data_IF_944371620772
#
_entry.id   IF_944371620772
#
_cell.length_a   1.000
_cell.length_b   1.000
_cell.length_c   1.000
_cell.angle_alpha   90.00
_cell.angle_beta   90.00
_cell.angle_gamma   90.00
#
_symmetry.space_group_name_H-M   'P 1'
#
loop_
_entity.id
_entity.type
_entity.pdbx_description
1 polymer ?
#
# COMPACT_ATOMS: atom_id res chain seq x y z
N UNK A 1 -3.83 45.27 50.14
CA UNK A 1 -4.65 46.16 49.36
C UNK A 1 -4.84 45.03 47.95
N UNK A 2 -6.38 44.47 48.06
CA UNK A 2 -6.61 43.51 47.05
C UNK A 2 -7.03 44.30 45.83
N UNK A 3 -6.83 43.94 44.78
CA UNK A 3 -7.54 44.04 43.27
C UNK A 3 -7.40 42.63 42.36
N UNK A 4 -8.63 41.86 42.00
CA UNK A 4 -8.45 40.62 41.72
C UNK A 4 -8.66 40.21 40.65
N UNK A 5 -9.17 38.96 39.80
CA UNK A 5 -9.66 38.73 38.43
C UNK A 5 -9.06 38.79 37.05
N UNK A 6 -8.45 37.68 36.26
CA UNK A 6 -9.88 36.53 36.07
C UNK A 6 -8.45 35.26 36.02
N UNK A 7 -9.27 34.23 35.99
CA UNK A 7 -9.30 32.94 35.60
C UNK A 7 -9.82 32.26 34.39
N UNK A 8 -9.15 31.72 33.37
CA UNK A 8 -9.96 31.33 32.27
C UNK A 8 -9.41 29.75 32.18
N UNK A 9 -10.74 29.11 32.76
CA UNK A 9 -10.53 27.47 32.09
C UNK A 9 -11.21 26.80 31.21
N UNK A 10 -10.52 26.68 29.47
CA UNK A 10 -11.22 25.86 28.64
C UNK A 10 -10.39 24.66 27.79
N UNK A 11 -9.40 24.18 28.64
CA UNK A 11 -9.08 22.85 27.88
C UNK A 11 -10.08 21.86 27.41
N UNK A 12 -10.60 22.68 26.26
CA UNK A 12 -12.00 21.77 25.55
C UNK A 12 -11.10 20.08 25.30
N UNK A 13 -11.53 18.99 26.19
CA UNK A 13 -11.66 17.57 25.64
C UNK A 13 -12.74 17.22 25.06
N UNK A 14 -12.40 17.11 23.45
CA UNK A 14 -13.32 16.35 22.96
C UNK A 14 -13.84 15.39 23.41
N UNK A 15 -14.71 15.43 23.78
CA UNK A 15 -15.48 13.49 23.98
C UNK A 15 -15.49 12.52 23.17
N UNK A 16 -15.63 11.67 23.34
CA UNK A 16 -15.34 10.25 22.89
C UNK A 16 -17.33 10.42 21.42
N UNK A 17 -18.02 10.98 21.86
CA UNK A 17 -19.51 11.11 21.02
C UNK A 17 -19.27 12.33 20.03
N UNK A 18 -18.15 13.08 19.63
CA UNK A 18 -18.09 13.73 18.17
C UNK A 18 -17.06 12.78 17.61
N UNK A 19 -16.62 11.95 18.11
CA UNK A 19 -16.15 11.13 16.92
C UNK A 19 -16.89 10.12 16.58
N UNK A 20 -17.73 10.07 17.07
CA UNK A 20 -19.15 8.81 16.66
C UNK A 20 -19.90 9.54 15.37
N UNK A 21 -20.08 10.82 15.23
CA UNK A 21 -21.08 11.67 14.52
C UNK A 21 -20.47 12.12 13.13
N UNK A 22 -19.17 11.95 12.93
CA UNK A 22 -18.35 12.14 11.53
C UNK A 22 -18.62 11.45 10.45
N UNK A 23 -18.47 9.78 11.43
CA UNK A 23 -18.79 8.61 10.61
C UNK A 23 -20.10 8.32 9.92
N UNK A 24 -21.34 8.35 10.95
CA UNK A 24 -22.20 8.16 10.38
C UNK A 24 -22.71 8.23 9.32
N UNK A 25 -22.95 9.89 8.53
CA UNK A 25 -23.47 10.52 7.42
C UNK A 25 -23.17 9.88 6.28
N UNK A 26 -22.16 9.68 5.81
CA UNK A 26 -20.37 9.39 4.60
C UNK A 26 -20.38 8.42 4.37
N UNK A 27 -20.69 7.31 5.54
CA UNK A 27 -20.21 5.53 4.88
C UNK A 27 -20.79 5.37 4.08
N UNK A 28 -20.50 4.85 2.78
CA UNK A 28 -20.92 4.01 1.78
C UNK A 28 -19.80 3.48 1.16
N UNK A 29 -19.92 2.08 1.27
CA UNK A 29 -19.81 1.17 0.16
C UNK A 29 -20.01 0.86 -1.22
N UNK A 30 -19.78 1.10 -2.42
CA UNK A 30 -20.23 1.47 -3.68
C UNK A 30 -19.91 -0.22 -4.38
N UNK A 31 -21.72 -0.39 -4.62
CA UNK A 31 -21.65 -2.10 -5.02
C UNK A 31 -21.13 -2.01 -6.38
N UNK A 32 -19.45 -2.57 -6.80
CA UNK A 32 -18.76 -2.71 -7.46
C UNK A 32 -18.18 -4.12 -7.88
N UNK A 33 -17.74 -4.34 -8.78
CA UNK A 33 -17.06 -5.96 -9.33
C UNK A 33 -15.63 -5.31 -8.85
N UNK A 34 -15.21 -6.58 -7.96
CA UNK A 34 -14.24 -7.00 -7.75
C UNK A 34 -12.63 -6.89 -8.70
N UNK A 35 -13.59 -7.29 -9.85
CA UNK A 35 -12.39 -7.55 -11.37
C UNK A 35 -12.10 -5.71 -11.61
N UNK A 36 -13.03 -5.02 -11.65
CA UNK A 36 -13.17 -3.39 -12.30
C UNK A 36 -12.10 -2.75 -11.20
N UNK A 37 -11.64 -3.53 -10.21
CA UNK A 37 -11.08 -3.03 -9.15
C UNK A 37 -9.25 -3.21 -9.58
N UNK A 38 -9.02 -4.21 -10.41
CA UNK A 38 -7.60 -4.59 -10.57
C UNK A 38 -6.85 -3.21 -11.73
N UNK A 39 -7.74 -3.28 -12.67
CA UNK A 39 -7.67 -2.14 -13.78
C UNK A 39 -7.57 -0.44 -13.20
N UNK A 40 -8.51 -0.24 -12.36
CA UNK A 40 -7.99 1.14 -11.71
C UNK A 40 -7.09 1.04 -11.03
N UNK A 41 -6.71 -0.05 -10.17
CA UNK A 41 -5.18 0.04 -9.33
C UNK A 41 -4.15 0.35 -9.96
N UNK A 42 -3.78 -0.33 -10.97
CA UNK A 42 -2.91 0.07 -12.13
C UNK A 42 -3.12 1.11 -12.72
N UNK A 43 -3.85 1.72 -13.10
CA UNK A 43 -4.15 2.98 -13.41
C UNK A 43 -3.50 4.06 -12.07
N UNK A 44 -4.44 3.85 -11.31
CA UNK A 44 -3.47 4.50 -10.03
C UNK A 44 -2.04 4.41 -9.76
N UNK A 45 -1.89 3.33 -9.74
CA UNK A 45 -0.48 2.77 -9.80
C UNK A 45 0.49 3.79 -11.19
N UNK A 46 0.15 3.30 -11.73
CA UNK A 46 1.07 4.10 -13.46
C UNK A 46 0.67 4.81 -13.49
N UNK A 47 -0.52 5.73 -13.28
CA UNK A 47 -0.56 7.55 -13.53
C UNK A 47 0.07 8.09 -12.09
N UNK A 48 -0.60 8.29 -11.62
CA UNK A 48 0.09 8.95 -9.46
C UNK A 48 -0.36 10.01 -9.62
N UNK A 49 -1.10 10.62 -8.70
CA UNK A 49 -1.75 11.96 -8.16
C UNK A 49 -2.39 12.09 -9.68
N UNK A 50 -3.34 11.45 -10.38
CA UNK A 50 -4.41 11.24 -11.29
C UNK A 50 -6.11 11.58 -10.84
N UNK A 51 -6.80 12.26 -11.70
CA UNK A 51 -7.93 12.33 -11.32
C UNK A 51 -9.11 11.26 -11.94
N UNK A 52 -10.72 11.27 -11.46
CA UNK A 52 -10.97 9.92 -12.24
C UNK A 52 -11.11 10.06 -13.67
N UNK A 53 -10.83 10.95 -14.71
CA UNK A 53 -11.43 11.23 -15.56
C UNK A 53 -9.89 10.17 -16.83
N UNK A 54 -9.01 10.60 -16.09
CA UNK A 54 -8.01 9.86 -16.47
C UNK A 54 -7.85 8.84 -16.23
N UNK A 55 -7.84 8.28 -14.81
CA UNK A 55 -8.02 6.98 -14.21
C UNK A 55 -9.05 5.85 -15.10
N UNK A 56 -10.45 6.57 -15.29
CA UNK A 56 -11.18 5.82 -16.10
C UNK A 56 -10.63 5.11 -17.45
N UNK A 57 -10.28 6.59 -18.29
CA UNK A 57 -9.38 5.96 -19.59
C UNK A 57 -8.65 5.12 -19.93
N UNK A 58 -7.25 5.08 -19.00
CA UNK A 58 -6.45 4.26 -18.52
C UNK A 58 -7.07 3.23 -18.29
N UNK A 59 -7.71 2.60 -17.85
CA UNK A 59 -8.57 1.52 -16.88
C UNK A 59 -9.67 0.82 -18.37
N UNK A 60 -9.74 0.94 -19.25
CA UNK A 60 -11.05 1.15 -20.05
C UNK A 60 -12.29 0.78 -19.75
N UNK A 61 -12.53 1.58 -18.50
CA UNK A 61 -13.79 1.93 -17.76
C UNK A 61 -14.66 3.24 -18.19
N UNK A 62 -16.16 3.07 -17.81
CA UNK A 62 -16.32 4.75 -17.89
C UNK A 62 -16.13 5.48 -16.47
N UNK A 63 -16.26 6.73 -16.12
CA UNK A 63 -16.32 7.40 -15.18
C UNK A 63 -16.31 7.38 -14.36
N UNK A 64 -17.79 6.91 -14.12
CA UNK A 64 -18.62 6.80 -13.18
C UNK A 64 -18.11 5.24 -12.23
N UNK A 65 -17.78 4.09 -12.98
CA UNK A 65 -17.18 3.03 -12.47
C UNK A 65 -16.02 3.32 -11.65
N UNK A 66 -15.40 4.35 -12.61
CA UNK A 66 -13.74 4.12 -11.87
C UNK A 66 -14.08 5.30 -10.73
N UNK A 67 -14.72 6.10 -10.56
CA UNK A 67 -14.98 7.10 -9.66
C UNK A 67 -15.61 6.30 -8.41
N UNK A 68 -16.37 4.78 -8.28
CA UNK A 68 -17.07 4.19 -7.54
C UNK A 68 -15.90 3.53 -6.87
N UNK A 69 -14.93 3.12 -7.73
CA UNK A 69 -13.79 1.94 -7.73
C UNK A 69 -12.99 3.27 -6.36
N UNK A 70 -12.43 4.41 -6.64
CA UNK A 70 -11.37 4.87 -6.56
C UNK A 70 -12.33 5.47 -5.10
N UNK A 71 -13.39 5.54 -4.54
CA UNK A 71 -14.00 5.92 -3.54
C UNK A 71 -13.74 4.87 -2.73
N UNK A 72 -14.14 3.25 -3.18
CA UNK A 72 -14.33 2.65 -2.18
C UNK A 72 -12.51 2.23 -1.80
N UNK A 73 -11.75 2.27 -2.86
CA UNK A 73 -10.27 1.90 -2.51
C UNK A 73 -9.65 3.24 -1.64
N UNK A 74 -10.33 3.94 -1.20
CA UNK A 74 -9.79 5.60 -0.26
C UNK A 74 -10.58 4.92 0.89
N UNK A 75 -11.75 4.58 0.73
CA UNK A 75 -12.39 3.62 1.92
C UNK A 75 -11.50 2.31 2.68
N UNK A 76 -10.92 1.98 1.43
CA UNK A 76 -10.09 0.99 2.07
C UNK A 76 -8.62 1.08 2.42
N UNK A 77 -8.19 2.14 2.65
CA UNK A 77 -6.93 2.75 2.40
C UNK A 77 -5.98 2.35 1.64
N UNK A 78 -6.50 1.68 0.24
CA UNK A 78 -5.24 1.32 -0.61
C UNK A 78 -5.11 2.53 -1.70
N UNK A 79 -5.63 3.55 -1.45
CA UNK A 79 -5.57 5.27 -2.35
C UNK A 79 -5.96 6.02 -1.58
N UNK A 80 -5.13 7.12 -1.38
CA UNK A 80 -4.73 8.62 -0.82
C UNK A 80 -5.60 9.27 -2.12
N UNK A 81 -6.66 9.97 -1.34
CA UNK A 81 -7.23 11.61 -2.14
C UNK A 81 -6.37 12.81 -2.06
N UNK A 82 -6.33 13.46 -2.85
CA UNK A 82 -5.54 14.84 -2.24
C UNK A 82 -6.18 15.56 -3.41
N UNK A 83 -7.38 16.51 -2.94
CA UNK A 83 -8.36 17.48 -4.07
C UNK A 83 -9.55 16.17 -4.62
N UNK A 84 -9.22 16.85 -6.15
CA UNK A 84 -9.69 15.73 -7.03
C UNK A 84 -8.27 14.54 -7.37
N UNK A 85 -7.60 14.44 -7.18
CA UNK A 85 -6.19 13.55 -7.46
C UNK A 85 -6.52 12.11 -6.40
N UNK A 86 -5.99 11.00 -7.00
CA UNK A 86 -5.49 9.98 -6.27
C UNK A 86 -4.46 9.42 -6.47
N UNK A 87 -3.85 8.49 -5.35
CA UNK A 87 -2.41 7.88 -5.63
C UNK A 87 -2.46 6.92 -4.56
N UNK A 88 -1.51 5.89 -5.11
CA UNK A 88 -1.46 4.70 -4.18
C UNK A 88 -1.03 4.82 -2.72
N UNK A 89 -1.59 4.08 -1.81
CA UNK A 89 -1.47 4.25 -0.65
C UNK A 89 -0.78 3.36 0.23
N UNK A 90 -0.60 2.10 -0.45
CA UNK A 90 -0.31 0.70 -0.35
C UNK A 90 1.07 0.23 -0.98
N UNK A 91 2.04 -0.23 -1.18
CA UNK A 91 2.45 -0.73 -2.45
C UNK A 91 1.72 -1.56 -3.16
N UNK A 92 1.58 -1.64 -4.50
CA UNK A 92 1.18 -2.49 -5.65
C UNK A 92 1.82 -2.99 -6.85
N UNK A 93 1.64 -4.13 -6.62
CA UNK A 93 2.12 -4.95 -8.26
C UNK A 93 1.58 -4.35 -9.85
N UNK A 94 2.17 -3.29 -10.17
CA UNK A 94 1.87 -3.00 -11.34
C UNK A 94 2.10 -4.27 -12.58
N UNK A 95 0.88 -4.44 -13.07
CA UNK A 95 1.00 -5.84 -14.08
C UNK A 95 1.51 -6.60 -13.62
N UNK A 96 1.67 -7.10 -11.81
CA UNK A 96 1.19 -8.17 -11.50
C UNK A 96 0.68 -8.99 -11.87
N UNK A 97 0.47 -10.33 -11.17
CA UNK A 97 -0.42 -11.60 -11.45
C UNK A 97 -1.90 -10.77 -10.63
N UNK A 98 -2.99 -11.69 -10.76
CA UNK A 98 -4.10 -11.67 -10.48
C UNK A 98 -4.08 -11.81 -8.89
N UNK A 99 -3.31 -12.69 -8.37
CA UNK A 99 -2.91 -13.07 -6.49
C UNK A 99 -2.36 -12.19 -6.45
N UNK A 100 -1.40 -11.46 -6.66
CA UNK A 100 -0.70 -10.26 -6.00
C UNK A 100 -1.46 -9.48 -6.00
N UNK A 101 -2.03 -9.20 -7.03
CA UNK A 101 -3.06 -7.93 -6.85
C UNK A 101 -4.52 -8.39 -5.93
N UNK A 102 -4.62 -9.24 -5.80
CA UNK A 102 -5.94 -9.52 -4.70
C UNK A 102 -5.42 -9.89 -3.42
N UNK A 103 -3.94 -10.11 -3.24
CA UNK A 103 -3.20 -10.30 -1.87
C UNK A 103 -2.78 -9.10 -0.99
N UNK A 104 -2.80 -7.97 -1.89
CA UNK A 104 -2.81 -6.23 -1.34
C UNK A 104 -4.61 -6.01 -0.84
N UNK A 105 -5.42 -6.43 -1.73
CA UNK A 105 -6.43 -6.22 -1.17
C UNK A 105 -7.61 -7.07 -0.54
N UNK A 106 -6.63 -8.03 0.25
CA UNK A 106 -7.05 -8.58 1.11
C UNK A 106 -6.65 -8.22 2.70
N UNK A 107 -4.83 -8.04 2.26
CA UNK A 107 -4.47 -7.48 3.48
C UNK A 107 -5.49 -5.49 4.07
N UNK A 108 -5.43 -5.28 2.86
CA UNK A 108 -6.23 -3.79 3.16
C UNK A 108 -7.86 -4.50 3.87
N UNK A 109 -8.79 -5.09 2.94
CA UNK A 109 -9.96 -5.77 4.22
C UNK A 109 -9.38 -6.23 5.18
N UNK A 110 -8.47 -6.95 5.32
CA UNK A 110 -8.18 -7.53 6.61
C UNK A 110 -7.87 -6.12 7.99
N UNK A 111 -7.30 -5.38 7.30
CA UNK A 111 -7.02 -4.19 8.37
C UNK A 111 -8.31 -3.86 8.65
N UNK A 112 -9.38 -3.64 7.55
CA UNK A 112 -10.82 -2.86 7.85
C UNK A 112 -11.55 -2.76 9.08
N UNK A 113 -11.73 -1.94 10.37
CA UNK A 113 -12.53 -2.13 11.54
C UNK A 113 -13.73 -2.74 11.55
N UNK A 114 -14.54 -2.81 10.05
CA UNK A 114 -15.54 -2.94 9.80
C UNK A 114 -15.85 -4.61 9.51
N UNK A 115 -14.55 -4.79 8.60
CA UNK A 115 -14.26 -6.55 8.52
C UNK A 115 -13.81 -7.05 9.75
N UNK A 116 -13.29 -6.51 10.58
CA UNK A 116 -12.30 -7.31 11.46
C UNK A 116 -13.37 -7.91 12.38
N UNK A 117 -14.19 -6.60 12.50
CA UNK A 117 -15.70 -6.78 14.19
C UNK A 117 -16.34 -8.13 13.01
N UNK A 118 -16.63 -7.70 11.68
CA UNK A 118 -17.80 -8.60 11.71
C UNK A 118 -16.99 -10.31 11.20
N UNK A 119 -15.65 -10.33 10.66
CA UNK A 119 -15.36 -12.14 11.42
C UNK A 119 -15.25 -12.37 12.72
N UNK A 120 -15.21 -11.40 13.66
CA UNK A 120 -14.96 -11.77 14.60
C UNK A 120 -16.79 -11.85 15.30
N UNK A 121 -17.87 -11.11 15.05
CA UNK A 121 -19.27 -12.09 15.22
C UNK A 121 -19.64 -12.98 14.70
N UNK A 122 -18.71 -13.26 12.85
CA UNK A 122 -19.26 -14.54 12.11
C UNK A 122 -18.18 -15.87 13.17
N UNK A 123 -17.34 -15.85 13.42
CA UNK A 123 -16.50 -16.72 14.46
C UNK A 123 -17.20 -16.91 15.41
N UNK A 124 -18.39 -16.37 16.03
CA UNK A 124 -19.18 -16.51 17.20
C UNK A 124 -20.85 -17.32 16.89
N UNK A 125 -21.01 -17.65 15.58
CA UNK A 125 -22.05 -18.03 15.20
C UNK A 125 -22.97 -17.01 14.41
N UNK A 126 -22.65 -16.02 14.41
CA UNK A 126 -23.92 -15.05 13.85
C UNK A 126 -23.75 -15.35 12.55
N UNK A 127 -24.98 -14.77 11.70
CA UNK A 127 -25.29 -14.80 10.47
C UNK A 127 -24.65 -13.60 9.98
N UNK A 128 -24.91 -13.39 8.72
CA UNK A 128 -23.49 -12.54 8.16
C UNK A 128 -24.46 -10.92 8.58
N UNK A 129 -26.09 -11.00 8.02
CA UNK A 129 -27.09 -9.57 8.28
C UNK A 129 -27.07 -9.05 10.05
N UNK A 130 -26.85 -10.41 10.53
CA UNK A 130 -26.27 -9.64 12.03
C UNK A 130 -25.14 -9.57 12.61
N UNK A 131 -24.07 -9.70 12.12
CA UNK A 131 -22.81 -9.94 12.38
C UNK A 131 -22.83 -8.29 11.41
N UNK A 132 -22.98 -8.44 10.23
CA UNK A 132 -23.01 -7.18 9.71
C UNK A 132 -23.12 -5.85 10.63
N UNK A 133 -24.16 -5.59 10.94
CA UNK A 133 -24.86 -4.97 11.67
C UNK A 133 -24.44 -4.53 12.92
N UNK A 134 -24.12 -5.35 13.89
CA UNK A 134 -22.99 -5.46 14.99
C UNK A 134 -21.51 -4.25 14.79
N UNK A 135 -21.31 -5.47 13.38
CA UNK A 135 -19.90 -4.59 13.62
C UNK A 135 -19.85 -2.87 13.11
N UNK A 136 -20.55 -2.66 12.29
CA UNK A 136 -21.13 -1.17 11.91
C UNK A 136 -21.41 -0.41 12.76
N UNK A 137 -22.45 -1.24 14.06
CA UNK A 137 -22.64 -0.21 15.37
C UNK A 137 -21.18 -0.24 16.17
N UNK A 138 -20.42 -1.26 16.35
CA UNK A 138 -19.13 -1.31 16.79
C UNK A 138 -17.96 -0.13 16.00
N UNK A 139 -18.37 0.26 15.03
CA UNK A 139 -17.10 1.19 14.35
C UNK A 139 -18.09 2.73 14.07
N UNK A 140 -19.26 2.71 15.19
CA UNK A 140 -20.36 4.21 14.35
C UNK A 140 -20.63 4.53 13.73
N UNK A 141 -20.98 3.48 12.77
CA UNK A 141 -21.89 3.50 11.83
C UNK A 141 -23.55 4.07 12.08
N UNK A 142 -24.08 4.56 12.39
CA UNK A 142 -25.40 5.52 12.68
C UNK A 142 -26.12 6.22 11.79
N UNK A 143 -27.24 6.49 11.49
CA UNK A 143 -28.08 5.43 11.33
C UNK A 143 -27.55 4.00 10.25
N UNK A 144 -27.91 2.83 10.73
CA UNK A 144 -27.26 1.45 10.11
C UNK A 144 -28.60 1.59 8.57
N UNK A 145 -27.66 1.74 7.49
CA UNK A 145 -28.12 1.78 6.06
C UNK A 145 -27.69 0.43 5.22
N UNK A 146 -28.24 -1.13 5.68
CA UNK A 146 -27.99 -2.26 4.63
C UNK A 146 -27.29 -1.96 3.02
N UNK A 147 -28.19 -1.23 2.82
CA UNK A 147 -27.21 -0.60 1.33
C UNK A 147 -26.03 -0.26 0.90
N UNK A 148 -25.80 0.57 1.95
CA UNK A 148 -24.66 1.38 2.13
C UNK A 148 -23.22 0.44 2.83
N UNK A 149 -23.66 -0.93 3.58
CA UNK A 149 -22.63 -1.46 4.56
C UNK A 149 -22.71 -2.44 3.45
N UNK A 150 -23.87 -3.59 3.07
CA UNK A 150 -23.50 -5.12 2.42
C UNK A 150 -22.80 -5.16 1.41
N UNK A 151 -22.79 -4.33 0.37
CA UNK A 151 -21.79 -4.42 -0.67
C UNK A 151 -20.30 -4.81 -0.20
N UNK A 152 -19.74 -4.49 1.33
CA UNK A 152 -18.32 -5.10 1.68
C UNK A 152 -18.80 -7.09 1.81
N UNK A 153 -20.24 -7.50 2.04
CA UNK A 153 -19.68 -8.87 2.35
C UNK A 153 -19.45 -9.65 0.88
N UNK A 154 -19.79 -9.17 -0.02
CA UNK A 154 -19.33 -9.74 -1.47
C UNK A 154 -17.86 -9.93 -1.61
N UNK A 155 -17.46 -8.64 -1.50
CA UNK A 155 -16.07 -8.49 -1.17
C UNK A 155 -15.09 -9.39 -0.59
N UNK A 156 -15.94 -9.49 0.89
CA UNK A 156 -15.02 -10.36 1.58
C UNK A 156 -15.12 -11.79 1.27
N UNK A 157 -16.53 -12.33 0.49
CA UNK A 157 -16.80 -13.97 -0.03
C UNK A 157 -15.28 -13.64 -1.08
N UNK A 158 -15.27 -12.66 -2.37
CA UNK A 158 -14.80 -13.21 -3.32
C UNK A 158 -13.60 -12.79 -2.77
N UNK A 159 -12.69 -12.45 -2.42
CA UNK A 159 -11.50 -12.52 -1.53
C UNK A 159 -11.34 -13.21 -0.62
N UNK A 160 -12.22 -14.11 -0.23
CA UNK A 160 -11.87 -15.23 0.99
C UNK A 160 -11.23 -14.55 2.18
N UNK A 161 -11.45 -13.35 2.64
CA UNK A 161 -11.71 -12.94 3.76
C UNK A 161 -12.03 -13.52 5.26
N UNK A 162 -13.36 -13.76 4.67
CA UNK A 162 -14.23 -13.61 6.07
C UNK A 162 -13.24 -15.70 6.70
N UNK A 163 -12.57 -15.91 6.21
CA UNK A 163 -12.38 -17.48 6.27
C UNK A 163 -11.65 -17.24 7.65
N UNK A 164 -11.67 -17.98 8.51
CA UNK A 164 -10.71 -17.82 9.62
C UNK A 164 -9.37 -18.32 9.64
N UNK A 165 -9.16 -19.12 8.58
CA UNK A 165 -6.90 -19.09 8.38
C UNK A 165 -6.27 -17.77 7.28
N UNK A 166 -7.34 -16.63 6.83
CA UNK A 166 -6.96 -15.98 6.32
C UNK A 166 -6.10 -14.42 7.35
N UNK A 167 -5.02 -14.54 7.80
CA UNK A 167 -4.20 -13.63 8.23
C UNK A 167 -3.73 -12.85 7.90
N UNK A 168 -3.28 -11.12 7.91
CA UNK A 168 -2.17 -10.53 7.35
C UNK A 168 -0.58 -12.00 7.71
N UNK A 169 -0.51 -12.09 8.61
CA UNK A 169 0.60 -13.09 8.65
C UNK A 169 0.62 -14.26 7.77
N UNK A 170 -0.40 -15.35 7.94
CA UNK A 170 -0.75 -15.93 6.69
C UNK A 170 -0.41 -15.39 5.10
N UNK A 171 -0.96 -14.07 4.90
CA UNK A 171 -0.84 -13.70 3.74
C UNK A 171 0.70 -13.49 3.75
N UNK A 172 1.58 -13.04 4.39
CA UNK A 172 2.82 -12.36 4.09
C UNK A 172 3.55 -13.73 4.03
N UNK A 173 3.36 -15.13 5.10
CA UNK A 173 4.05 -16.57 5.03
C UNK A 173 3.78 -17.01 3.35
N UNK A 174 2.54 -17.05 2.70
CA UNK A 174 2.27 -17.32 1.77
C UNK A 174 2.92 -16.78 0.23
N UNK A 175 2.81 -15.57 0.81
CA UNK A 175 3.96 -14.78 -0.52
C UNK A 175 5.24 -15.13 -0.21
N UNK A 176 5.47 -15.18 0.65
CA UNK A 176 7.05 -15.97 1.24
C UNK A 176 6.97 -16.84 0.32
N UNK A 177 6.30 -18.00 0.70
CA UNK A 177 6.75 -19.71 0.02
C UNK A 177 6.26 -19.38 -1.58
N UNK A 178 5.42 -18.36 -2.06
CA UNK A 178 5.72 -18.02 -3.26
C UNK A 178 6.54 -18.10 -4.11
N UNK A 179 7.33 -16.61 -3.45
CA UNK A 179 8.96 -16.96 -3.69
C UNK A 179 10.12 -17.96 -3.69
N UNK A 180 9.62 -18.94 -2.85
CA UNK A 180 10.66 -20.19 -2.38
C UNK A 180 10.14 -21.12 -3.75
N UNK A 181 9.23 -21.01 -3.78
CA UNK A 181 8.53 -22.06 -4.52
C UNK A 181 8.97 -22.28 -6.37
N UNK A 182 8.75 -20.31 -6.52
CA UNK A 182 9.30 -19.64 -7.63
C UNK A 182 10.77 -19.99 -8.07
N UNK A 183 11.57 -19.86 -6.70
CA UNK A 183 13.36 -19.93 -6.37
C UNK A 183 13.22 -21.64 -6.95
N UNK A 184 12.50 -22.20 -6.44
CA UNK A 184 13.25 -24.02 -6.75
C UNK A 184 12.36 -24.35 -7.43
N UNK A 185 11.52 -24.07 -8.62
CA UNK A 185 10.68 -24.31 -9.77
C UNK A 185 12.02 -23.65 -10.86
N UNK A 186 12.64 -23.15 -10.60
CA UNK A 186 13.78 -22.49 -11.61
C UNK A 186 13.09 -21.67 -12.25
N UNK A 187 11.90 -21.11 -12.14
CA UNK A 187 11.31 -19.67 -12.55
C UNK A 187 11.93 -18.42 -12.18
N UNK A 188 12.37 -18.14 -13.17
CA UNK A 188 13.76 -17.07 -13.89
C UNK A 188 12.65 -15.64 -13.19
N UNK A 189 11.38 -15.35 -13.50
CA UNK A 189 10.97 -14.35 -13.01
C UNK A 189 11.66 -13.49 -11.59
N UNK A 190 12.35 -12.39 -12.10
CA UNK A 190 12.77 -11.72 -11.25
C UNK A 190 11.42 -10.71 -10.49
N UNK A 191 11.05 -10.63 -9.19
CA UNK A 191 10.38 -9.79 -8.77
C UNK A 191 10.98 -8.61 -7.92
N UNK A 192 11.10 -6.94 -7.76
CA UNK A 192 11.44 -5.78 -7.12
C UNK A 192 10.61 -5.26 -6.59
N UNK A 193 11.04 -4.66 -5.79
CA UNK A 193 9.86 -3.76 -4.48
C UNK A 193 10.85 -2.29 -4.73
N UNK A 194 10.12 -1.23 -5.38
CA UNK A 194 10.95 0.14 -5.99
C UNK A 194 10.40 0.78 -4.70
N UNK A 195 10.74 1.74 -3.62
CA UNK A 195 10.64 2.29 -2.73
C UNK A 195 11.01 4.21 -3.56
N UNK A 196 10.42 4.99 -3.60
CA UNK A 196 10.97 5.83 -3.65
C UNK A 196 9.86 7.32 -3.44
N UNK A 197 10.63 8.49 -3.06
CA UNK A 197 9.81 9.51 -2.58
C UNK A 197 8.71 10.12 -3.21
N UNK A 198 7.63 10.57 -3.19
CA UNK A 198 6.20 10.91 -3.98
C UNK A 198 6.91 11.73 -5.03
N UNK A 199 7.51 12.85 -4.77
CA UNK A 199 8.49 13.95 -5.48
C UNK A 199 9.15 13.32 -6.49
N UNK A 200 9.50 12.08 -6.60
CA UNK A 200 11.02 11.38 -7.55
C UNK A 200 9.85 10.35 -8.42
N UNK A 201 8.52 10.47 -8.24
CA UNK A 201 7.94 9.78 -8.63
C UNK A 201 7.83 9.45 -10.88
N UNK A 202 8.38 10.66 -11.56
CA UNK A 202 8.37 10.35 -12.84
C UNK A 202 9.78 9.62 -12.91
N UNK A 203 10.77 9.81 -12.20
CA UNK A 203 12.46 8.94 -12.51
C UNK A 203 11.62 7.25 -12.12
N UNK A 204 10.96 7.34 -10.92
CA UNK A 204 10.84 5.93 -10.69
C UNK A 204 9.58 5.07 -11.13
N UNK A 205 8.68 6.03 -11.75
CA UNK A 205 8.24 5.53 -13.07
C UNK A 205 8.83 4.64 -14.36
N UNK A 206 9.65 5.41 -14.55
CA UNK A 206 10.20 5.88 -16.22
C UNK A 206 11.17 4.29 -15.75
N UNK A 207 11.82 4.17 -14.18
CA UNK A 207 12.87 3.19 -14.08
C UNK A 207 12.10 1.57 -13.91
N UNK A 208 10.45 2.01 -13.01
CA UNK A 208 9.65 0.31 -13.54
C UNK A 208 9.35 0.28 -14.27
N UNK A 209 8.75 1.16 -15.85
CA UNK A 209 8.58 0.55 -16.81
C UNK A 209 9.60 -0.04 -17.85
N UNK A 210 10.93 0.71 -17.40
CA UNK A 210 12.44 0.21 -18.45
C UNK A 210 12.71 -1.14 -17.95
N UNK A 211 12.23 -1.31 -16.58
CA UNK A 211 12.67 -2.96 -15.70
C UNK A 211 11.26 -3.75 -16.07
N UNK A 212 10.24 -3.62 -16.31
CA UNK A 212 9.54 -4.33 -16.55
C UNK A 212 9.19 -4.99 -18.02
N UNK A 213 10.15 -3.54 -19.08
CA UNK A 213 10.01 -3.99 -20.20
C UNK A 213 11.21 -5.22 -20.43
N UNK A 214 12.15 -5.43 -19.35
CA UNK A 214 13.23 -6.37 -19.02
C UNK A 214 12.50 -7.89 -18.13
N UNK A 215 11.49 -7.64 -18.44
CA UNK A 215 10.71 -9.35 -17.37
C UNK A 215 10.70 -9.48 -16.34
N UNK A 216 11.09 -8.07 -15.61
CA UNK A 216 11.18 -7.70 -14.32
C UNK A 216 9.53 -7.37 -13.49
N UNK A 217 9.25 -7.81 -12.43
CA UNK A 217 7.92 -7.60 -12.03
C UNK A 217 8.15 -6.43 -10.78
N UNK A 218 7.59 -5.28 -11.08
CA UNK A 218 7.73 -4.17 -10.17
C UNK A 218 6.69 -3.94 -9.18
N UNK A 219 7.05 -4.00 -7.56
CA UNK A 219 5.85 -3.55 -6.86
C UNK A 219 6.76 -2.38 -6.58
N UNK A 220 5.66 -1.35 -6.98
CA UNK A 220 5.79 0.39 -6.88
C UNK A 220 5.31 0.62 -4.96
N UNK A 221 5.88 1.29 -4.44
CA UNK A 221 5.71 2.09 -3.23
C UNK A 221 6.14 3.31 -3.66
N UNK A 222 4.98 4.40 -3.74
CA UNK A 222 4.99 5.80 -3.41
C UNK A 222 5.16 6.38 -2.06
N UNK A 223 5.89 6.77 -1.81
CA UNK A 223 6.10 6.69 -0.22
C UNK A 223 5.05 8.30 0.47
N UNK A 224 4.18 7.21 1.36
CA UNK A 224 3.36 8.22 2.13
C UNK A 224 3.16 7.74 3.46
N UNK A 225 4.32 8.37 4.09
CA UNK A 225 4.86 7.02 5.55
C UNK A 225 3.98 8.39 6.70
N UNK A 226 3.22 8.37 7.32
CA UNK A 226 2.90 9.10 8.35
C UNK A 226 3.28 8.88 9.67
N UNK A 227 3.50 10.24 10.87
CA UNK A 227 4.39 9.71 12.13
C UNK A 227 3.09 8.94 12.60
N UNK A 228 4.00 7.88 13.09
CA UNK A 228 3.34 6.50 14.16
C UNK A 228 2.88 5.15 12.96
N UNK A 229 3.21 5.45 11.53
CA UNK A 229 2.73 4.43 11.13
C UNK A 229 4.52 3.25 11.24
N UNK A 230 3.71 1.62 11.19
CA UNK A 230 4.66 0.90 10.83
C UNK A 230 4.98 0.24 9.77
N UNK A 231 6.21 0.50 9.40
CA UNK A 231 6.66 0.49 8.08
C UNK A 231 7.31 -0.25 7.45
N UNK A 232 7.28 -1.89 8.26
CA UNK A 232 7.69 -3.21 8.49
C UNK A 232 6.16 -3.95 8.15
N UNK A 233 5.45 -3.27 8.45
CA UNK A 233 3.95 -4.05 8.41
C UNK A 233 3.41 -3.15 6.75
N UNK A 234 3.39 -2.08 6.44
CA UNK A 234 3.64 -1.46 5.27
C UNK A 234 4.06 -1.74 4.07
N UNK A 235 5.58 -2.43 3.70
CA UNK A 235 6.37 -2.64 2.99
C UNK A 235 6.38 -4.15 3.21
N UNK A 236 6.31 -5.02 4.24
CA UNK A 236 6.13 -6.21 4.40
C UNK A 236 5.71 -6.99 3.29
N UNK A 237 4.53 -6.80 2.98
CA UNK A 237 4.00 -7.67 1.88
C UNK A 237 5.05 -7.47 0.61
N UNK A 238 5.16 -5.84 0.08
CA UNK A 238 5.72 -6.35 -0.98
C UNK A 238 7.34 -6.58 -0.75
N UNK A 239 8.14 -6.67 0.13
CA UNK A 239 9.04 -7.33 0.41
C UNK A 239 8.93 -8.87 0.32
N UNK A 240 8.20 -9.53 1.05
CA UNK A 240 7.31 -11.00 0.89
C UNK A 240 7.81 -11.70 -0.05
N UNK A 241 7.26 -11.26 -0.96
CA UNK A 241 7.31 -11.57 -2.84
C UNK A 241 8.60 -11.05 -3.90
N UNK A 242 9.49 -10.63 -3.07
CA UNK A 242 10.39 -9.81 -3.90
C UNK A 242 11.53 -10.28 -3.74
N UNK A 243 13.01 -10.00 -5.15
CA UNK A 243 13.94 -10.39 -4.68
C UNK A 243 14.77 -9.20 -4.45
N UNK A 244 14.89 -8.34 -5.12
CA UNK A 244 15.02 -7.11 -5.08
C UNK A 244 14.75 -6.02 -4.33
N UNK A 245 14.88 -5.08 -3.04
CA UNK A 245 14.59 -4.26 -2.61
C UNK A 245 15.32 -3.00 -3.46
N UNK A 246 14.51 -2.28 -4.42
CA UNK A 246 15.42 -0.98 -4.58
C UNK A 246 14.72 0.17 -4.24
N UNK A 247 15.47 0.81 -3.55
CA UNK A 247 15.70 2.29 -2.63
C UNK A 247 16.26 3.33 -3.18
N UNK A 248 15.36 4.24 -3.88
CA UNK A 248 15.82 5.35 -4.94
C UNK A 248 16.18 6.41 -3.21
N UNK A 249 17.36 6.90 -3.85
CA UNK A 249 18.20 7.64 -2.71
C UNK A 249 17.97 9.12 -3.82
N UNK A 250 17.95 10.17 -3.42
CA UNK A 250 17.31 11.74 -3.51
C UNK A 250 17.78 12.60 -2.58
N UNK A 251 17.88 13.86 -2.72
CA UNK A 251 17.64 15.03 -1.83
C UNK A 251 16.58 15.36 -1.41
N UNK A 252 14.97 14.70 -2.28
CA UNK A 252 13.86 14.34 -1.80
C UNK A 252 13.37 13.31 -0.66
N UNK A 253 13.76 12.46 -1.34
CA UNK A 253 13.76 10.98 -0.46
C UNK A 253 14.79 11.10 1.40
N UNK A 254 15.82 11.73 1.14
CA UNK A 254 16.82 11.97 2.50
C UNK A 254 15.97 13.65 3.34
N UNK A 255 15.19 14.39 2.49
CA UNK A 255 14.36 15.31 3.23
C UNK A 255 13.38 14.36 3.79
N UNK A 256 12.80 13.70 3.27
CA UNK A 256 11.74 12.59 3.72
C UNK A 256 11.80 12.14 5.30
N UNK A 257 10.68 11.92 6.33
CA UNK A 257 10.86 11.77 7.29
C UNK A 257 11.05 10.05 6.93
N UNK A 258 10.92 9.56 6.25
CA UNK A 258 11.12 8.00 6.22
C UNK A 258 13.01 7.93 6.31
N UNK A 259 13.39 8.40 5.13
CA UNK A 259 15.04 7.79 5.49
C UNK A 259 15.39 8.95 6.79
N UNK A 260 14.86 9.40 7.62
CA UNK A 260 15.44 10.36 8.70
C UNK A 260 14.99 9.46 9.95
N UNK A 261 13.79 8.61 9.56
CA UNK A 261 14.00 7.98 10.87
C UNK A 261 13.78 6.70 10.90
N UNK A 262 13.64 5.71 9.52
CA UNK A 262 13.02 4.45 9.28
C UNK A 262 13.91 3.33 8.38
N UNK A 263 15.27 4.28 7.94
CA UNK A 263 16.39 3.75 7.29
C UNK A 263 17.02 3.46 8.80
N UNK A 264 16.48 2.08 9.46
CA UNK A 264 17.06 1.81 10.43
C UNK A 264 17.87 0.14 10.44
N UNK A 265 18.01 -0.51 11.58
CA UNK A 265 18.85 -2.19 11.47
C UNK A 265 17.57 -2.47 11.41
N UNK A 266 16.97 -1.92 12.15
CA UNK A 266 15.51 -3.68 12.07
C UNK A 266 15.09 -3.81 10.41
N UNK A 267 14.36 -2.30 10.06
CA UNK A 267 14.57 -2.85 8.06
C UNK A 267 15.44 -3.30 7.31
N UNK A 268 16.93 -3.28 7.60
CA UNK A 268 17.56 -3.80 7.21
C UNK A 268 17.85 -5.52 7.32
N UNK A 269 17.85 -6.05 8.56
CA UNK A 269 17.83 -6.75 9.36
C UNK A 269 16.35 -8.12 8.79
N UNK A 270 15.01 -7.33 8.88
CA UNK A 270 14.09 -7.85 8.25
C UNK A 270 14.24 -7.82 6.13
N UNK A 271 14.78 -7.43 5.47
CA UNK A 271 15.23 -7.75 4.19
C UNK A 271 16.02 -8.39 4.14
N UNK A 272 17.01 -8.48 4.94
CA UNK A 272 18.05 -9.84 5.15
C UNK A 272 17.29 -10.88 5.76
N UNK A 273 16.98 -11.34 6.62
CA UNK A 273 15.84 -12.28 6.58
C UNK A 273 14.90 -12.70 5.71
N UNK A 274 14.44 -11.83 5.12
CA UNK A 274 13.50 -12.38 4.31
C UNK A 274 14.38 -12.65 2.74
N UNK A 275 15.66 -12.70 2.75
CA UNK A 275 16.94 -13.15 1.82
C UNK A 275 16.76 -11.93 0.33
N UNK A 276 16.45 -10.74 0.78
CA UNK A 276 16.13 -9.81 -0.03
C UNK A 276 17.50 -8.82 -0.35
N UNK A 277 17.44 -8.33 -1.51
CA UNK A 277 18.78 -7.90 -1.77
C UNK A 277 18.48 -6.43 -1.60
N UNK A 278 18.99 -5.72 -1.22
CA UNK A 278 19.37 -4.36 -1.14
C UNK A 278 20.02 -3.53 -1.68
N UNK A 279 19.16 -2.54 -3.14
CA UNK A 279 20.32 -2.21 -4.37
C UNK A 279 19.68 -0.95 -4.36
N UNK A 280 20.74 0.46 -4.02
CA UNK A 280 20.46 1.56 -4.03
C UNK A 280 20.27 2.50 -5.16
N UNK A 281 19.82 3.24 -5.59
CA UNK A 281 19.68 3.59 -6.85
C UNK A 281 19.63 5.27 -6.77
N UNK A 282 21.00 5.98 -6.39
CA UNK A 282 21.21 7.36 -6.56
C UNK A 282 20.77 8.04 -8.00
N UNK A 283 19.59 9.24 -7.71
CA UNK A 283 19.14 10.26 -8.67
C UNK A 283 19.96 11.59 -8.82
N UNK A 284 20.69 11.82 -7.87
CA UNK A 284 21.08 13.38 -7.65
C UNK A 284 22.40 13.22 -7.04
N UNK A 285 22.79 14.34 -6.47
CA UNK A 285 24.11 14.35 -5.93
C UNK A 285 24.40 14.01 -3.95
N UNK A 286 23.00 13.31 -3.87
CA UNK A 286 22.83 13.30 -2.44
C UNK A 286 23.83 11.97 -2.21
N UNK A 287 24.00 12.04 -0.51
CA UNK A 287 25.00 11.46 -0.04
C UNK A 287 23.95 10.13 0.23
N UNK A 288 25.43 8.84 0.19
CA UNK A 288 24.66 7.53 0.98
C UNK A 288 24.61 7.42 2.11
N UNK A 289 23.15 7.23 2.55
CA UNK A 289 23.17 7.11 4.01
C UNK A 289 23.71 6.09 4.72
N UNK A 290 24.57 6.26 5.91
CA UNK A 290 25.63 5.63 6.70
C UNK A 290 25.04 3.72 6.69
N UNK A 291 23.75 3.63 6.80
CA UNK A 291 23.47 2.01 6.42
C UNK A 291 23.49 1.46 5.35
N UNK A 292 23.90 2.50 3.94
CA UNK A 292 23.76 1.51 2.99
C UNK A 292 25.16 2.08 2.16
N UNK A 293 26.25 2.90 3.28
CA UNK A 293 27.70 3.05 2.89
C UNK A 293 28.46 1.83 2.64
N UNK A 294 28.05 0.85 2.49
CA UNK A 294 29.09 -0.72 2.58
C UNK A 294 28.20 -1.02 1.32
N UNK A 295 27.08 -0.73 0.64
CA UNK A 295 26.95 -1.24 -0.60
C UNK A 295 27.06 -0.13 -1.84
N UNK A 296 27.27 -0.97 -2.72
CA UNK A 296 27.38 -0.52 -3.82
C UNK A 296 26.18 0.11 -4.73
N UNK A 297 26.04 1.56 -4.95
CA UNK A 297 24.58 2.14 -5.80
C UNK A 297 25.22 1.93 -7.32
N UNK A 298 23.65 1.87 -8.20
CA UNK A 298 23.27 2.26 -9.13
C UNK A 298 23.74 3.82 -9.14
N UNK A 299 24.01 4.38 -10.06
CA UNK A 299 24.51 5.71 -10.30
C UNK A 299 23.89 6.57 -11.47
N UNK A 300 22.53 7.11 -10.96
CA UNK A 300 21.49 7.51 -12.20
C UNK A 300 22.03 9.11 -12.59
N UNK A 301 22.46 9.64 -11.52
CA UNK A 301 23.03 10.90 -10.95
C UNK A 301 24.01 11.40 -12.76
N UNK A 302 24.32 10.61 -13.26
CA UNK A 302 25.17 10.90 -13.97
C UNK A 302 24.85 10.49 -15.54
N UNK A 303 24.35 9.37 -15.64
CA UNK A 303 23.69 8.29 -16.91
C UNK A 303 22.87 8.09 -16.80
N UNK A 304 21.81 8.18 -17.09
CA UNK A 304 20.74 7.04 -16.95
C UNK A 304 20.91 5.50 -17.47
N UNK A 305 21.54 5.02 -18.61
CA UNK A 305 21.42 4.14 -19.39
C UNK A 305 22.61 3.12 -18.55
N UNK A 306 24.09 3.75 -18.34
CA UNK A 306 25.14 3.22 -17.39
C UNK A 306 24.08 2.74 -15.79
N UNK A 307 23.68 3.93 -15.39
CA UNK A 307 22.80 3.12 -13.85
C UNK A 307 22.28 1.80 -13.99
N UNK A 308 20.68 2.24 -15.50
CA UNK A 308 20.18 1.34 -15.95
C UNK A 308 20.92 -0.37 -16.22
N UNK A 309 22.01 -0.12 -17.10
CA UNK A 309 22.74 -1.49 -17.27
C UNK A 309 23.54 -2.04 -15.70
N UNK A 310 24.11 -1.06 -15.61
CA UNK A 310 24.52 -2.10 -13.69
C UNK A 310 23.66 -2.42 -12.97
N UNK A 311 22.54 -1.66 -12.83
CA UNK A 311 21.19 -2.51 -12.07
C UNK A 311 20.73 -4.05 -12.60
N UNK A 312 20.25 -3.58 -13.60
CA UNK A 312 19.93 -4.83 -14.44
C UNK A 312 21.07 -6.58 -14.55
N UNK A 313 22.46 -5.74 -14.38
CA UNK A 313 23.43 -6.70 -14.01
C UNK A 313 23.49 -7.49 -12.99
N UNK A 314 23.18 -6.90 -12.13
CA UNK A 314 23.23 -6.77 -10.56
C UNK A 314 22.22 -7.99 -10.30
N UNK A 315 20.61 -7.68 -11.09
CA UNK A 315 19.38 -8.40 -10.97
C UNK A 315 19.80 -9.33 -11.59
N UNK A 316 20.31 -9.96 -12.98
CA UNK A 316 20.27 -10.69 -13.39
C UNK A 316 21.33 -11.70 -12.97
N UNK A 317 22.73 -11.19 -12.49
CA UNK A 317 23.20 -12.30 -12.32
C UNK A 317 23.55 -13.52 -11.31
N UNK A 318 22.53 -13.03 -10.82
CA UNK A 318 21.73 -13.83 -9.10
C UNK A 318 20.83 -14.84 -9.64
N UNK A 319 20.20 -15.14 -11.29
CA UNK A 319 19.99 -16.55 -11.63
C UNK A 319 20.85 -17.62 -12.09
N UNK A 320 22.01 -17.41 -12.28
CA UNK A 320 22.48 -18.17 -12.30
C UNK A 320 23.97 -18.48 -11.15
#
# INVERSE_FOLDING_TARGET
MVKSAKHNPARGHRTTSERSTVLGRAFRIEPINVDSVFSVLDAVSWLGDADVGRIAQFAGVDARTAGKVVKNCVLFRLVNRKNANFSMAVPYPFKGSKDEKKAVIREALLKLPLVFHLRQFLSFGENSAVALRKAATMIGIEPYDEGAVSPILKWARELEVLEASVTTEALVDAATETKERRHRGHDERIVAFLSHSSADKVFARRLAADLTAQGITIWLDEENILVGDSITEKIGQGLAQSDFFLIVLSANALASEWVKKELNQALIAEVEKRKVHILPVRIDASEIPPLLKDKHFADFAKSYTEGFEKLLTAMKRRDT
#
